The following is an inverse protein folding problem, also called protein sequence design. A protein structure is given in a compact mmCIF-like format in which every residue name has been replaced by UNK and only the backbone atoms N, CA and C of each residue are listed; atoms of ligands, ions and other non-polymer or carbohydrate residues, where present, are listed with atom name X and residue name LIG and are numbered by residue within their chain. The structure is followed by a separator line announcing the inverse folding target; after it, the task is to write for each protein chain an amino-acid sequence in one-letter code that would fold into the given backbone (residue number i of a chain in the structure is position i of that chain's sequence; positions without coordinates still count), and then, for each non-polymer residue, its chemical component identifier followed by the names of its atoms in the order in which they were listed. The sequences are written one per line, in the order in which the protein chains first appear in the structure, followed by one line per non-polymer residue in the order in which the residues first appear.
data_IF_829579084672
#
_entry.id   IF_829579084672
#
_cell.length_a   1.000
_cell.length_b   1.000
_cell.length_c   1.000
_cell.angle_alpha   90.00
_cell.angle_beta   90.00
_cell.angle_gamma   90.00
#
_symmetry.space_group_name_H-M   'P 1'
#
loop_
_entity.id
_entity.type
_entity.pdbx_description
1 polymer ?
#
# COMPACT_ATOMS: atom_id res chain seq x y z
N UNK A 1 8.43 -2.30 6.04
CA UNK A 1 7.29 -2.75 6.23
C UNK A 1 6.22 -3.13 5.49
N UNK A 2 4.93 -3.27 5.76
CA UNK A 2 3.82 -3.79 4.94
C UNK A 2 2.54 -2.63 5.40
N UNK A 3 1.60 -2.32 4.61
CA UNK A 3 0.23 -1.36 4.93
C UNK A 3 -1.05 -2.79 5.33
N UNK A 4 -1.13 -3.72 5.91
CA UNK A 4 -2.26 -4.59 6.13
C UNK A 4 -2.51 -4.25 7.92
N UNK A 5 -2.76 -2.95 7.70
CA UNK A 5 -3.42 -2.02 8.84
C UNK A 5 -4.69 -1.99 8.62
N UNK A 6 -5.82 -2.76 9.38
CA UNK A 6 -7.07 -2.40 8.78
C UNK A 6 -8.07 -0.95 9.54
N UNK A 7 -6.73 0.30 9.96
CA UNK A 7 -7.75 1.67 9.87
C UNK A 7 -6.83 2.77 9.99
N UNK A 8 -7.63 3.28 9.73
CA UNK A 8 -6.78 5.23 9.60
C UNK A 8 -5.78 5.39 9.81
N UNK A 9 -6.22 5.55 11.23
CA UNK A 9 -4.82 6.54 12.02
C UNK A 9 -3.89 5.68 12.39
N UNK A 10 -3.56 3.94 12.64
CA UNK A 10 -2.77 3.43 12.55
C UNK A 10 -1.74 3.38 11.45
N UNK A 11 -2.82 3.63 10.26
CA UNK A 11 -1.55 3.68 8.72
C UNK A 11 -1.11 5.00 8.61
N UNK A 12 -1.58 6.11 9.25
CA UNK A 12 -0.94 7.11 9.14
C UNK A 12 0.36 7.19 10.34
N UNK A 13 -0.34 7.05 11.12
CA UNK A 13 1.11 6.61 12.55
C UNK A 13 2.29 5.95 11.87
N UNK A 14 2.04 4.97 11.35
CA UNK A 14 3.02 3.97 11.04
C UNK A 14 3.60 4.45 9.42
N UNK A 15 3.10 5.56 8.82
CA UNK A 15 3.88 6.27 8.11
C UNK A 15 4.92 7.42 8.20
N UNK A 16 4.26 8.07 9.55
CA UNK A 16 5.24 9.14 9.90
C UNK A 16 5.95 8.52 11.16
N UNK A 17 6.07 7.53 11.32
CA UNK A 17 6.94 6.84 11.88
C UNK A 17 8.55 6.20 11.42
N UNK A 18 7.98 5.17 10.44
CA UNK A 18 8.92 4.57 9.07
C UNK A 18 9.26 5.10 8.72
N UNK A 19 8.59 6.18 8.14
CA UNK A 19 8.75 6.76 6.86
C UNK A 19 8.34 6.21 5.28
N UNK A 20 8.14 6.91 4.36
CA UNK A 20 7.31 6.72 3.19
C UNK A 20 8.22 5.83 2.26
N UNK A 21 9.42 6.04 2.66
CA UNK A 21 10.97 5.12 1.64
C UNK A 21 10.39 3.48 1.97
N UNK A 22 10.40 3.38 3.44
CA UNK A 22 10.10 2.18 4.11
C UNK A 22 9.33 1.06 3.80
N UNK A 23 7.90 1.65 3.57
CA UNK A 23 6.87 0.88 3.66
C UNK A 23 6.35 0.76 1.68
N UNK A 24 5.62 -0.66 2.12
CA UNK A 24 5.15 -1.02 0.93
C UNK A 24 3.62 -0.95 1.35
N UNK A 25 2.67 -0.72 0.05
CA UNK A 25 1.60 -1.08 0.22
C UNK A 25 0.90 -2.53 -0.01
N UNK A 26 0.24 -3.24 0.88
CA UNK A 26 -0.46 -4.60 0.77
C UNK A 26 -2.01 -4.16 1.05
N UNK A 27 -2.53 -5.23 0.81
CA UNK A 27 -4.06 -5.60 1.71
C UNK A 27 -4.17 -6.73 2.23
N UNK A 28 -3.53 -7.96 1.49
CA UNK A 28 -3.81 -9.54 1.81
C UNK A 28 -5.32 -9.78 1.91
N UNK A 29 -5.93 -9.31 0.64
CA UNK A 29 -7.14 -9.34 0.24
C UNK A 29 -7.20 -10.93 0.23
N UNK A 30 -8.48 -11.45 0.75
CA UNK A 30 -9.08 -12.86 0.73
C UNK A 30 -7.99 -13.23 1.70
N UNK A 31 -7.26 -12.76 2.76
CA UNK A 31 -6.73 -13.39 4.33
C UNK A 31 -7.15 -13.65 5.05
N UNK A 32 -6.29 -13.06 6.38
CA UNK A 32 -6.95 -12.83 7.58
C UNK A 32 -8.18 -13.14 8.14
N UNK A 33 -8.75 -11.67 7.30
CA UNK A 33 -9.99 -11.10 7.68
C UNK A 33 -10.58 -10.27 6.51
N UNK A 34 -11.63 -11.23 6.80
CA UNK A 34 -12.87 -11.33 5.49
C UNK A 34 -14.22 -10.72 5.77
N UNK A 35 -14.05 -9.36 6.86
CA UNK A 35 -15.17 -8.82 7.51
C UNK A 35 -15.59 -7.84 6.73
N UNK A 36 -17.02 -7.05 6.64
CA UNK A 36 -17.27 -5.94 6.14
C UNK A 36 -17.26 -5.03 7.56
N UNK A 37 -16.31 -4.18 7.79
CA UNK A 37 -16.48 -2.94 8.54
C UNK A 37 -17.93 -2.14 9.10
N UNK A 38 -18.66 -2.40 9.76
CA UNK A 38 -19.92 -2.06 9.88
C UNK A 38 -19.99 -0.55 10.04
N UNK A 39 -18.88 0.35 10.79
CA UNK A 39 -18.82 1.72 10.41
C UNK A 39 -18.98 1.94 9.37
N UNK A 40 -17.75 1.75 8.21
CA UNK A 40 -17.61 2.39 7.03
C UNK A 40 -18.39 1.40 5.77
N UNK A 41 -19.05 0.40 5.86
CA UNK A 41 -19.63 -0.77 5.10
C UNK A 41 -18.01 -0.96 3.90
N UNK A 42 -17.24 -0.91 4.35
CA UNK A 42 -16.15 -1.36 3.58
C UNK A 42 -15.52 -2.92 4.24
N UNK A 43 -14.60 -3.56 3.49
CA UNK A 43 -14.24 -4.85 3.39
C UNK A 43 -12.64 -3.89 4.40
N UNK A 44 -12.86 -4.81 6.06
CA UNK A 44 -11.13 -4.59 6.43
C UNK A 44 -10.15 -4.23 5.55
N UNK A 45 -9.56 -5.65 4.47
CA UNK A 45 -8.90 -5.73 3.60
C UNK A 45 -8.56 -5.04 2.79
N UNK A 46 -9.55 -3.68 2.22
CA UNK A 46 -9.45 -2.76 1.32
C UNK A 46 -8.57 -1.52 2.36
N UNK A 47 -7.26 -1.95 2.14
CA UNK A 47 -6.24 -1.24 3.06
C UNK A 47 -5.90 0.46 1.93
N UNK A 48 -6.05 0.27 0.62
CA UNK A 48 -6.01 1.52 -0.39
C UNK A 48 -6.39 3.01 0.35
N UNK A 49 -7.99 2.90 0.65
CA UNK A 49 -8.66 4.13 0.86
C UNK A 49 -8.07 4.75 2.38
N UNK A 50 -6.77 4.19 2.89
CA UNK A 50 -6.03 4.45 4.17
C UNK A 50 -5.25 5.60 3.70
N UNK A 51 -4.42 4.90 2.73
CA UNK A 51 -2.85 5.94 2.06
C UNK A 51 -3.96 6.85 1.47
N UNK A 52 -4.76 6.56 0.80
CA UNK A 52 -5.43 7.53 0.05
C UNK A 52 -5.87 8.78 0.74
N UNK A 53 -6.21 8.58 1.78
CA UNK A 53 -7.10 9.18 2.83
C UNK A 53 -5.87 10.45 3.75
N UNK A 54 -4.85 10.32 3.08
CA UNK A 54 -3.78 11.21 4.22
C UNK A 54 -3.43 12.31 3.14
N UNK A 55 -3.62 13.42 4.40
CA UNK A 55 -3.71 14.92 3.16
C UNK A 55 -1.94 14.80 3.39
N UNK A 56 -0.99 14.86 3.87
CA UNK A 56 0.18 15.21 3.80
C UNK A 56 1.05 14.40 2.85
N UNK A 57 0.61 13.12 2.33
CA UNK A 57 1.58 12.96 1.27
C UNK A 57 1.06 13.52 -0.21
N UNK A 58 2.59 13.77 -0.55
CA UNK A 58 2.21 13.75 -2.33
C UNK A 58 1.90 12.76 -3.36
N UNK A 59 1.96 13.12 -4.34
CA UNK A 59 1.63 11.93 -5.49
C UNK A 59 2.92 11.28 -5.33
N UNK A 60 4.34 11.93 -5.20
CA UNK A 60 5.06 10.99 -5.18
C UNK A 60 5.64 10.10 -4.13
N UNK A 61 4.74 10.21 -2.94
CA UNK A 61 4.84 9.94 -1.81
C UNK A 61 4.30 8.34 -2.21
N UNK A 62 2.47 8.70 -2.47
CA UNK A 62 1.62 7.45 -2.74
C UNK A 62 2.71 6.61 -3.88
N UNK A 63 3.05 7.02 -4.90
CA UNK A 63 3.50 6.77 -6.03
C UNK A 63 5.17 5.83 -5.24
N UNK A 64 5.74 6.14 -4.15
CA UNK A 64 6.79 5.29 -3.92
C UNK A 64 6.19 3.94 -2.98
N UNK A 65 4.65 4.53 -2.48
CA UNK A 65 3.92 3.39 -1.62
C UNK A 65 3.29 2.23 -2.30
N UNK A 66 2.77 3.43 -3.59
CA UNK A 66 2.00 1.83 -4.44
C UNK A 66 3.32 1.27 -5.55
N UNK A 67 4.07 1.81 -5.64
CA UNK A 67 5.09 0.90 -6.90
C UNK A 67 6.68 1.64 -6.24
N UNK A 68 6.82 2.44 -6.29
CA UNK A 68 8.47 3.00 -6.60
C UNK A 68 9.01 2.18 -5.46
N UNK A 69 8.89 1.91 -4.15
CA UNK A 69 9.36 1.51 -3.44
C UNK A 69 9.57 -0.41 -3.42
N UNK A 70 8.59 -0.91 -4.41
CA UNK A 70 8.32 -2.57 -4.57
C UNK A 70 9.66 -2.75 -5.77
N UNK A 71 10.42 -1.71 -6.32
CA UNK A 71 11.04 -2.35 -7.13
C UNK A 71 12.34 -1.81 -6.42
N UNK A 72 13.03 -1.31 -5.10
CA UNK A 72 13.67 -1.41 -4.93
C UNK A 72 13.88 -2.81 -3.82
N UNK A 73 12.76 -2.69 -3.10
CA UNK A 73 12.62 -3.86 -2.52
C UNK A 73 12.62 -5.57 -3.19
N UNK A 74 12.28 -5.70 -4.22
CA UNK A 74 11.87 -6.61 -4.99
C UNK A 74 13.01 -6.67 -6.09
N UNK A 75 14.40 -6.52 -6.24
CA UNK A 75 14.93 -6.51 -7.34
C UNK A 75 14.89 -7.88 -8.62
N UNK A 76 14.67 -8.59 -8.02
CA UNK A 76 14.11 -9.90 -9.11
C UNK A 76 12.99 -9.75 -9.80
N UNK A 77 12.06 -9.17 -9.26
CA UNK A 77 10.72 -9.20 -9.98
C UNK A 77 10.94 -7.81 -11.05
N UNK A 78 11.54 -6.88 -10.56
CA UNK A 78 11.67 -5.43 -11.10
C UNK A 78 11.97 -5.43 -12.94
N UNK A 79 12.57 -6.01 -13.16
CA UNK A 79 12.49 -6.56 -15.15
C UNK A 79 11.38 -6.86 -15.56
N UNK A 80 10.64 -7.50 -14.93
CA UNK A 80 9.44 -8.52 -15.40
C UNK A 80 8.21 -7.12 -14.96
N UNK A 81 8.12 -6.80 -14.08
CA UNK A 81 7.42 -5.80 -13.55
C UNK A 81 7.42 -4.44 -14.84
N UNK A 82 8.96 -3.69 -15.17
CA UNK A 82 9.41 -3.11 -16.31
C UNK A 82 8.52 -3.55 -17.63
N UNK A 83 8.94 -4.59 -17.77
CA UNK A 83 8.61 -5.40 -19.17
C UNK A 83 7.11 -5.43 -19.38
N UNK A 84 6.05 -5.91 -18.07
CA UNK A 84 4.83 -5.48 -18.49
C UNK A 84 4.18 -4.49 -18.49
N UNK A 85 4.82 -3.63 -17.89
CA UNK A 85 4.56 -1.74 -18.24
C UNK A 85 5.14 -0.99 -19.30
N UNK A 86 5.75 -1.75 -20.06
CA UNK A 86 5.99 -1.07 -21.49
C UNK A 86 5.54 -2.08 -22.58
N UNK A 87 4.80 -2.79 -21.99
CA UNK A 87 3.61 -3.63 -23.18
C UNK A 87 3.86 -4.26 -23.97
N UNK A 88 4.54 -5.36 -23.19
CA UNK A 88 5.96 -6.32 -23.91
C UNK A 88 5.57 -7.97 -22.95
N UNK A 89 4.40 -7.67 -22.58
CA UNK A 89 4.16 -8.92 -21.83
C UNK A 89 3.47 -9.76 -22.58
#
# INVERSE_FOLDING_TARGET
MYTEIYNQAATEFMLKTIGVDNVLFASEMIGGVQAIDPDTGRWYDDTKPYIDGIDWLTEDDRYKLFHGNVLRAYPRAKPYIEKIEAGKA
#
